data_IF_210816384500
#
_entry.id   IF_210816384500
#
_cell.length_a   1.000
_cell.length_b   1.000
_cell.length_c   1.000
_cell.angle_alpha   90.00
_cell.angle_beta   90.00
_cell.angle_gamma   90.00
#
_symmetry.space_group_name_H-M   'P 1'
#
loop_
_entity.id
_entity.type
_entity.pdbx_description
1 polymer ?
#
# COMPACT_ATOMS: atom_id res chain seq x y z
N UNK A 1 25.25 15.53 65.12
CA UNK A 1 25.16 13.63 65.54
C UNK A 1 23.72 13.60 65.37
N UNK A 2 23.33 12.14 65.39
CA UNK A 2 22.50 11.60 63.85
C UNK A 2 21.01 11.70 64.76
N UNK A 3 19.99 11.42 63.83
CA UNK A 3 19.35 10.32 63.46
C UNK A 3 18.58 10.11 61.82
N UNK A 4 18.62 9.20 61.34
CA UNK A 4 17.89 8.63 60.19
C UNK A 4 16.50 8.55 60.35
N UNK A 5 15.79 8.65 59.67
CA UNK A 5 13.99 8.43 59.44
C UNK A 5 13.77 7.82 58.28
N UNK A 6 13.56 6.94 57.64
CA UNK A 6 13.10 6.55 56.04
C UNK A 6 12.06 6.97 55.53
N UNK A 7 12.43 7.28 54.16
CA UNK A 7 11.18 6.93 53.53
C UNK A 7 11.29 6.92 52.08
N UNK A 8 11.33 5.17 51.59
CA UNK A 8 11.21 4.73 50.68
C UNK A 8 9.69 5.50 49.78
N UNK A 9 10.07 6.28 48.51
CA UNK A 9 9.05 6.54 47.89
C UNK A 9 9.23 5.87 46.59
N UNK A 10 8.39 5.10 46.72
CA UNK A 10 9.05 4.00 44.98
C UNK A 10 9.31 4.82 43.87
N UNK A 11 9.87 4.34 42.69
CA UNK A 11 10.61 5.05 41.26
C UNK A 11 8.87 5.08 41.11
N UNK A 12 8.34 6.15 39.84
CA UNK A 12 7.11 6.02 39.45
C UNK A 12 7.92 5.00 38.01
N UNK A 13 6.84 3.67 37.57
CA UNK A 13 6.81 3.00 36.43
C UNK A 13 7.36 4.30 35.19
N UNK A 14 8.16 4.28 35.02
CA UNK A 14 8.64 5.33 33.64
C UNK A 14 7.95 4.70 32.58
N UNK A 15 7.36 5.09 32.68
CA UNK A 15 6.27 4.48 30.88
C UNK A 15 7.02 4.94 29.40
N UNK A 16 7.07 4.42 28.95
CA UNK A 16 8.24 3.76 27.27
C UNK A 16 7.96 5.43 26.99
N UNK A 17 8.70 5.58 26.41
CA UNK A 17 9.37 7.14 25.74
C UNK A 17 8.34 7.05 24.99
N UNK A 18 7.55 8.01 24.21
CA UNK A 18 6.75 7.94 23.18
C UNK A 18 6.70 7.62 21.72
N UNK A 19 8.71 7.54 21.70
CA UNK A 19 8.89 7.07 20.55
C UNK A 19 8.38 5.56 20.15
N UNK A 20 8.78 4.82 21.38
CA UNK A 20 8.69 3.64 21.80
C UNK A 20 7.50 2.73 21.50
N UNK A 21 6.64 3.50 22.28
CA UNK A 21 5.48 3.14 22.27
C UNK A 21 4.59 3.12 20.83
N UNK A 22 4.84 3.72 20.08
CA UNK A 22 4.47 4.36 18.43
C UNK A 22 5.17 3.37 17.57
N UNK A 23 6.47 2.58 17.69
CA UNK A 23 7.55 1.41 17.67
C UNK A 23 6.53 0.46 17.86
N UNK A 24 6.59 -0.05 19.06
CA UNK A 24 5.83 -1.09 19.20
C UNK A 24 4.48 -1.39 19.12
N UNK A 25 3.51 -0.26 18.73
CA UNK A 25 2.41 -0.20 18.01
C UNK A 25 2.50 -0.73 16.62
N UNK A 26 2.96 -0.20 15.67
CA UNK A 26 3.44 -0.11 14.42
C UNK A 26 3.70 -1.76 13.79
N UNK A 27 4.30 -2.34 15.15
CA UNK A 27 5.22 -3.34 15.42
C UNK A 27 3.89 -4.87 15.36
N UNK A 28 3.28 -4.11 16.04
CA UNK A 28 1.80 -5.56 16.36
C UNK A 28 1.13 -5.57 15.57
N UNK A 29 0.76 -3.80 14.61
CA UNK A 29 -0.21 -4.44 14.06
C UNK A 29 0.53 -4.69 12.27
N UNK A 30 1.52 -4.32 12.05
CA UNK A 30 2.57 -5.25 11.17
C UNK A 30 2.55 -6.83 11.10
N UNK A 31 2.40 -7.29 12.32
CA UNK A 31 2.94 -8.81 13.20
C UNK A 31 1.30 -9.23 12.47
N UNK A 32 -0.32 -8.62 12.45
CA UNK A 32 -1.52 -8.77 12.93
C UNK A 32 -1.83 -9.10 10.94
N UNK A 33 -1.07 -8.05 10.11
CA UNK A 33 -1.45 -7.80 8.92
C UNK A 33 -0.60 -9.15 8.37
N UNK A 34 0.62 -9.51 8.62
CA UNK A 34 1.40 -10.62 8.06
C UNK A 34 1.05 -11.77 8.64
N UNK A 35 -0.44 -12.01 9.52
CA UNK A 35 -0.88 -13.24 9.99
C UNK A 35 -2.30 -13.62 9.44
N UNK A 36 -2.43 -12.46 8.62
CA UNK A 36 -3.81 -12.61 7.72
C UNK A 36 -3.54 -13.70 6.54
N UNK A 37 -4.85 -14.38 6.65
CA UNK A 37 -5.24 -15.00 5.54
C UNK A 37 -4.81 -14.55 3.50
N UNK A 38 -5.15 -13.24 3.70
CA UNK A 38 -4.30 -13.01 2.80
C UNK A 38 -3.16 -12.55 2.49
N UNK A 39 -1.77 -12.35 3.49
CA UNK A 39 -0.93 -12.48 3.52
C UNK A 39 -0.28 -14.33 2.71
N UNK A 40 -0.24 -14.05 2.03
CA UNK A 40 0.12 -15.68 1.45
C UNK A 40 2.00 -15.43 2.61
N UNK A 41 2.17 -17.32 3.20
CA UNK A 41 3.34 -16.70 3.18
C UNK A 41 4.20 -16.79 2.65
N UNK A 42 5.18 -15.72 2.07
CA UNK A 42 5.79 -15.43 1.21
C UNK A 42 6.82 -16.11 0.79
N UNK A 43 6.17 -17.79 -0.01
CA UNK A 43 7.56 -19.00 -0.56
C UNK A 43 7.98 -18.11 -1.30
N UNK A 44 9.33 -17.90 -1.27
CA UNK A 44 10.15 -17.36 -1.77
C UNK A 44 10.27 -17.51 -3.35
N UNK A 45 8.77 -16.80 -3.34
CA UNK A 45 8.67 -16.03 -5.02
C UNK A 45 10.00 -15.32 -5.79
N UNK A 46 10.38 -15.71 -6.65
CA UNK A 46 11.03 -15.42 -7.61
C UNK A 46 11.24 -13.74 -7.95
N UNK A 47 9.59 -13.33 -7.99
CA UNK A 47 9.22 -11.79 -8.40
C UNK A 47 8.16 -11.68 -7.16
N UNK A 48 7.98 -10.60 -6.90
CA UNK A 48 6.95 -10.06 -5.87
C UNK A 48 6.40 -8.92 -6.39
N UNK A 49 5.22 -9.49 -6.89
CA UNK A 49 4.17 -8.15 -7.12
C UNK A 49 2.72 -8.41 -6.28
N UNK A 50 2.73 -6.78 -5.96
CA UNK A 50 1.38 -6.30 -5.37
C UNK A 50 1.08 -5.22 -5.46
N UNK A 51 -0.36 -5.69 -5.64
CA UNK A 51 -1.49 -4.40 -6.08
C UNK A 51 -2.24 -4.06 -4.92
N UNK A 52 -1.85 -2.96 -4.71
CA UNK A 52 -2.92 -2.48 -3.48
C UNK A 52 -3.98 -1.42 -4.00
N UNK A 53 -5.53 -1.58 -4.04
CA UNK A 53 -6.39 -0.38 -3.89
C UNK A 53 -5.70 0.45 -2.64
N UNK A 54 -5.54 1.51 -3.11
CA UNK A 54 -4.82 3.08 -2.38
C UNK A 54 -6.35 4.10 -1.90
N UNK A 55 -6.56 4.40 -1.02
CA UNK A 55 -7.40 5.27 -1.17
C UNK A 55 -6.91 6.58 -0.43
N UNK A 56 -6.72 7.83 -0.63
CA UNK A 56 -6.03 9.17 -0.52
C UNK A 56 -7.20 10.21 0.13
N UNK A 57 -7.97 10.44 0.72
CA UNK A 57 -9.20 10.85 1.04
C UNK A 57 -10.59 10.22 0.31
N UNK A 58 -11.38 11.17 -0.31
CA UNK A 58 -11.84 10.28 -1.30
C UNK A 58 -11.70 9.90 -2.76
N UNK A 59 -10.26 10.02 -2.95
CA UNK A 59 -9.56 9.18 -4.31
C UNK A 59 -9.41 8.16 -3.66
N UNK A 60 -9.73 7.49 -5.03
CA UNK A 60 -8.93 5.87 -5.12
C UNK A 60 -8.10 5.64 -6.19
N UNK A 61 -6.71 5.11 -5.94
CA UNK A 61 -5.73 4.59 -6.99
C UNK A 61 -5.13 3.10 -6.79
N UNK A 62 -4.70 3.06 -7.76
CA UNK A 62 -3.93 1.74 -8.20
C UNK A 62 -2.33 1.78 -7.85
N UNK A 63 -2.23 0.96 -6.43
CA UNK A 63 -0.68 0.90 -6.52
C UNK A 63 0.28 -0.39 -6.73
N UNK A 64 0.91 -0.17 -7.81
CA UNK A 64 1.64 -1.65 -8.13
C UNK A 64 3.18 -1.31 -7.65
N UNK A 65 3.49 -2.27 -7.00
CA UNK A 65 4.48 -2.71 -6.88
C UNK A 65 5.47 -3.69 -7.51
N UNK A 66 6.26 -3.36 -8.05
CA UNK A 66 7.06 -4.66 -8.63
C UNK A 66 8.92 -3.93 -8.41
N UNK A 67 9.73 -5.22 -8.42
CA UNK A 67 10.69 -4.87 -9.00
C UNK A 67 11.27 -4.09 -8.03
N UNK A 68 11.05 -3.50 -6.84
CA UNK A 68 11.24 -2.49 -5.92
C UNK A 68 11.11 -0.90 -6.34
N UNK A 69 10.11 -1.05 -7.30
CA UNK A 69 9.46 0.46 -7.90
C UNK A 69 7.73 -0.04 -7.60
N UNK A 70 7.19 1.23 -6.98
CA UNK A 70 5.81 1.71 -6.75
C UNK A 70 5.29 2.69 -8.19
N UNK A 71 4.60 1.61 -8.62
CA UNK A 71 4.11 2.47 -9.88
C UNK A 71 2.59 3.06 -9.06
N UNK A 72 1.90 4.57 -9.14
CA UNK A 72 0.92 4.52 -8.88
C UNK A 72 -0.04 5.16 -10.20
N UNK A 73 -1.03 4.21 -10.34
CA UNK A 73 -2.28 4.47 -11.10
C UNK A 73 -3.28 5.32 -11.19
N UNK A 74 -3.63 6.50 -11.27
CA UNK A 74 -4.30 7.75 -10.72
C UNK A 74 -5.39 8.23 -11.63
N UNK A 75 -6.65 7.60 -12.14
CA UNK A 75 -7.48 8.37 -12.89
C UNK A 75 -7.55 10.29 -12.70
N UNK A 76 -7.15 10.60 -11.54
CA UNK A 76 -7.45 12.23 -10.95
C UNK A 76 -6.33 12.87 -11.44
N UNK A 77 -4.99 11.82 -12.25
CA UNK A 77 -3.59 12.47 -12.60
C UNK A 77 -3.45 13.83 -12.89
N UNK A 78 -4.41 14.13 -14.19
CA UNK A 78 -4.45 15.22 -14.80
C UNK A 78 -4.80 16.39 -13.63
N UNK A 79 -5.79 16.28 -12.69
CA UNK A 79 -6.06 17.33 -12.11
C UNK A 79 -5.57 17.70 -10.64
N UNK A 80 -4.25 17.18 -10.42
CA UNK A 80 -3.34 17.07 -9.61
C UNK A 80 -2.06 18.14 -10.16
N UNK A 81 -1.56 18.78 -9.35
CA UNK A 81 -0.46 19.82 -9.61
C UNK A 81 0.61 18.75 -9.92
N UNK A 82 1.53 19.57 -10.73
CA UNK A 82 2.63 18.63 -10.96
C UNK A 82 3.94 19.00 -9.90
N UNK A 83 3.74 18.22 -9.00
CA UNK A 83 4.68 18.16 -7.79
C UNK A 83 4.79 16.80 -7.34
N UNK A 84 5.86 16.01 -8.12
CA UNK A 84 6.35 14.90 -7.33
C UNK A 84 6.59 14.63 -6.02
N UNK A 85 7.04 15.56 -5.35
CA UNK A 85 7.12 15.63 -3.93
C UNK A 85 5.39 15.13 -2.98
N UNK A 86 4.48 15.80 -3.58
CA UNK A 86 3.10 15.86 -2.92
C UNK A 86 3.02 14.02 -2.99
N UNK A 87 3.02 13.20 -4.12
CA UNK A 87 2.80 11.92 -4.52
C UNK A 87 3.65 11.68 -3.57
N UNK A 88 5.07 11.39 -3.45
CA UNK A 88 5.66 11.09 -2.97
C UNK A 88 5.75 10.86 -1.72
N UNK A 89 4.87 11.92 -0.93
CA UNK A 89 4.61 11.88 0.54
C UNK A 89 3.31 10.81 0.86
N UNK A 90 2.07 10.91 -0.24
CA UNK A 90 1.20 10.32 0.00
C UNK A 90 0.93 8.89 0.13
N UNK A 91 2.30 8.46 -0.49
CA UNK A 91 2.66 6.72 -0.86
C UNK A 91 3.46 6.42 0.42
N UNK A 92 4.19 7.45 1.30
CA UNK A 92 5.64 7.54 2.20
C UNK A 92 5.08 6.35 3.26
N UNK A 93 3.98 5.78 3.86
CA UNK A 93 3.85 4.77 4.69
C UNK A 93 4.34 3.49 3.88
N UNK A 94 3.49 3.24 2.58
CA UNK A 94 4.17 2.32 1.97
C UNK A 94 5.53 1.81 1.31
N UNK A 95 5.98 3.11 0.76
CA UNK A 95 7.68 3.14 0.59
C UNK A 95 8.54 2.46 1.99
N UNK A 96 7.86 3.07 3.00
CA UNK A 96 8.77 2.42 4.50
C UNK A 96 8.51 1.16 5.05
N UNK A 97 7.16 0.64 4.84
CA UNK A 97 6.61 -0.28 5.42
C UNK A 97 7.45 -1.69 4.23
N UNK A 98 6.75 -1.66 3.23
CA UNK A 98 7.27 -2.68 2.33
C UNK A 98 8.55 -2.74 2.38
N UNK A 99 9.75 -2.22 2.83
CA UNK A 99 10.56 -2.56 2.70
C UNK A 99 10.86 -3.81 4.25
N UNK A 100 10.18 -3.07 5.49
CA UNK A 100 9.99 -3.98 6.28
C UNK A 100 9.33 -5.26 6.30
N UNK A 101 8.83 -5.50 5.53
CA UNK A 101 7.48 -6.48 5.29
C UNK A 101 8.59 -7.46 4.48
N UNK A 102 8.95 -6.90 3.52
CA UNK A 102 10.28 -8.10 3.12
C UNK A 102 11.72 -8.14 3.74
N UNK A 103 11.90 -7.67 4.91
CA UNK A 103 12.65 -7.86 5.72
C UNK A 103 12.48 -8.78 6.66
N UNK A 104 11.34 -8.63 7.08
CA UNK A 104 10.88 -9.47 8.32
C UNK A 104 10.15 -10.97 7.37
N UNK A 105 9.77 -11.16 5.94
CA UNK A 105 9.29 -11.98 5.42
C UNK A 105 10.80 -12.91 4.98
N UNK A 106 12.27 -12.40 4.74
CA UNK A 106 13.12 -12.85 4.58
C UNK A 106 13.36 -13.30 2.83
N UNK A 107 12.61 -12.16 2.19
CA UNK A 107 12.64 -12.13 1.00
C UNK A 107 13.69 -11.85 0.17
N UNK A 108 14.71 -11.21 1.54
CA UNK A 108 16.06 -10.27 0.96
C UNK A 108 17.35 -11.26 0.67
N UNK A 109 17.11 -12.29 1.86
CA UNK A 109 17.97 -13.40 1.75
C UNK A 109 18.24 -14.19 0.48
N UNK A 110 16.83 -14.62 0.12
CA UNK A 110 16.68 -15.55 -1.04
C UNK A 110 16.92 -14.36 -2.32
N UNK A 111 17.16 -13.13 -2.56
CA UNK A 111 16.96 -11.98 -3.80
C UNK A 111 18.38 -11.64 -3.79
N UNK A 112 18.89 -11.51 -4.86
CA UNK A 112 20.49 -10.65 -5.72
C UNK A 112 20.30 -9.27 -4.69
N UNK A 113 19.59 -8.82 -4.18
CA UNK A 113 19.21 -7.88 -3.21
C UNK A 113 19.29 -7.52 -1.84
N UNK A 114 20.17 -8.69 -1.26
CA UNK A 114 20.51 -8.81 0.36
C UNK A 114 20.99 -6.99 0.46
N UNK A 115 21.74 -6.42 -0.22
CA UNK A 115 22.62 -4.80 -0.33
C UNK A 115 21.19 -3.83 -0.10
N UNK A 116 19.54 -3.96 -0.78
CA UNK A 116 18.99 -2.82 -0.69
C UNK A 116 18.37 -2.75 0.90
N UNK A 117 18.78 -3.60 1.53
CA UNK A 117 18.20 -3.32 3.34
C UNK A 117 17.01 -2.52 3.36
N UNK A 118 16.99 -1.71 4.20
CA UNK A 118 15.65 -0.74 4.78
C UNK A 118 15.20 0.10 3.56
N UNK A 119 15.99 0.28 2.52
CA UNK A 119 15.74 1.94 2.06
C UNK A 119 14.50 1.60 1.78
N UNK A 120 14.02 3.16 1.71
CA UNK A 120 12.93 3.37 1.37
C UNK A 120 12.91 3.40 -0.24
N UNK A 121 11.46 2.90 -0.62
CA UNK A 121 11.05 2.10 -2.19
C UNK A 121 10.70 3.74 -2.98
N UNK A 122 11.59 3.86 -4.12
CA UNK A 122 11.43 4.70 -5.22
C UNK A 122 9.76 4.75 -5.73
N UNK A 123 9.34 6.05 -5.34
CA UNK A 123 7.76 5.87 -6.04
C UNK A 123 7.72 6.47 -7.32
N UNK A 124 7.22 6.33 -8.76
CA UNK A 124 6.94 6.46 -10.26
C UNK A 124 5.61 6.89 -10.08
N UNK A 125 5.19 8.38 -10.34
CA UNK A 125 3.97 8.41 -11.00
C UNK A 125 4.05 8.09 -12.72
N UNK A 126 2.91 7.59 -13.11
CA UNK A 126 3.03 7.76 -14.77
C UNK A 126 2.70 9.23 -14.85
N UNK A 127 2.87 9.52 -16.32
CA UNK A 127 2.83 10.74 -16.62
C UNK A 127 1.60 10.89 -16.81
N UNK A 128 0.81 12.36 -16.71
CA UNK A 128 -0.67 12.40 -17.10
C UNK A 128 -0.96 11.79 -18.62
N UNK A 129 -2.32 11.45 -18.52
CA UNK A 129 -2.99 10.42 -19.52
C UNK A 129 -2.32 9.26 -20.22
N UNK A 130 -1.24 8.20 -19.22
CA UNK A 130 -0.20 7.02 -19.67
C UNK A 130 -1.42 6.14 -18.48
N UNK A 131 -2.41 6.78 -17.99
CA UNK A 131 -3.36 6.00 -17.23
C UNK A 131 -5.11 6.58 -17.70
N UNK A 132 -5.83 6.17 -17.53
CA UNK A 132 -6.82 6.98 -18.64
C UNK A 132 -7.54 7.61 -17.36
N UNK A 133 -8.18 9.00 -17.52
CA UNK A 133 -8.59 9.96 -16.63
C UNK A 133 -9.73 9.99 -16.43
N UNK A 134 -10.48 10.02 -15.97
CA UNK A 134 -11.96 10.14 -15.24
C UNK A 134 -12.50 11.30 -15.30
N UNK A 135 -13.04 11.82 -16.01
CA UNK A 135 -14.43 12.86 -16.05
C UNK A 135 -15.33 13.11 -14.63
N UNK A 136 -16.05 11.77 -13.67
CA UNK A 136 -17.04 11.97 -12.75
C UNK A 136 -16.07 11.28 -11.43
N UNK A 137 -16.12 12.10 -10.23
CA UNK A 137 -15.34 12.49 -9.48
C UNK A 137 -15.76 10.61 -8.36
N UNK A 138 -17.11 10.27 -8.77
CA UNK A 138 -17.80 9.17 -8.13
C UNK A 138 -16.93 7.89 -8.57
N UNK A 139 -15.92 8.22 -10.30
CA UNK A 139 -15.99 6.60 -10.73
C UNK A 139 -14.17 5.95 -10.45
N UNK A 140 -13.78 7.15 -9.81
CA UNK A 140 -12.49 6.56 -9.11
C UNK A 140 -12.02 5.53 -8.44
N UNK A 141 -12.94 4.65 -8.08
CA UNK A 141 -13.19 3.43 -7.32
C UNK A 141 -13.47 2.18 -8.33
N UNK A 142 -13.97 2.26 -9.64
CA UNK A 142 -14.37 1.69 -10.90
C UNK A 142 -13.08 1.87 -11.50
N UNK A 143 -12.49 2.95 -11.85
CA UNK A 143 -11.30 3.13 -13.03
C UNK A 143 -10.34 2.05 -11.97
N UNK A 144 -10.07 2.49 -10.66
CA UNK A 144 -9.21 1.46 -9.67
C UNK A 144 -9.15 -0.20 -9.75
N UNK A 145 -10.75 -0.36 -9.85
CA UNK A 145 -11.17 -2.17 -9.80
C UNK A 145 -10.51 -2.45 -11.59
N UNK A 146 -10.71 -1.73 -12.62
CA UNK A 146 -10.30 -1.74 -13.75
C UNK A 146 -8.87 -1.92 -14.31
N UNK A 147 -8.50 -0.73 -13.30
CA UNK A 147 -7.27 -0.64 -13.56
C UNK A 147 -6.23 -2.27 -13.23
N UNK A 148 -6.70 -2.28 -11.92
CA UNK A 148 -6.37 -3.37 -11.16
C UNK A 148 -6.55 -4.92 -12.14
N UNK A 149 -7.74 -4.96 -12.30
CA UNK A 149 -7.97 -6.21 -14.03
C UNK A 149 -6.79 -5.89 -15.14
N UNK A 150 -6.61 -4.65 -15.41
CA UNK A 150 -5.65 -4.51 -16.50
C UNK A 150 -3.89 -4.85 -16.17
N UNK A 151 -3.60 -4.49 -15.11
CA UNK A 151 -2.14 -5.15 -14.08
C UNK A 151 -2.13 -6.19 -14.51
N UNK A 152 -3.17 -7.17 -13.94
CA UNK A 152 -3.38 -8.45 -13.16
C UNK A 152 -3.09 -9.15 -14.99
N UNK A 153 -3.86 -9.10 -16.12
CA UNK A 153 -3.74 -9.35 -17.29
C UNK A 153 -2.71 -9.03 -18.33
N UNK A 154 -1.46 -8.29 -17.35
CA UNK A 154 -0.68 -7.84 -17.98
C UNK A 154 -0.44 -6.95 -19.18
N UNK A 155 -1.39 -5.91 -18.93
CA UNK A 155 -2.19 -5.33 -20.12
C UNK A 155 -1.57 -3.78 -20.45
N UNK A 156 -0.34 -3.54 -19.13
CA UNK A 156 0.77 -2.21 -18.77
C UNK A 156 1.40 -1.86 -20.12
N UNK A 157 2.05 -0.62 -20.02
CA UNK A 157 1.62 0.42 -20.04
C UNK A 157 -0.13 0.65 -21.01
N UNK A 158 -0.45 -0.07 -21.74
CA UNK A 158 -1.65 -0.38 -22.73
C UNK A 158 -3.00 -0.20 -21.92
N UNK A 159 -3.49 1.06 -20.71
CA UNK A 159 -4.80 0.58 -20.49
C UNK A 159 -5.64 1.89 -21.78
N UNK A 160 -6.40 0.93 -22.63
CA UNK A 160 -6.77 0.95 -23.62
C UNK A 160 -8.52 1.29 -23.36
N UNK A 161 -9.05 1.28 -21.60
CA UNK A 161 -10.34 1.95 -21.72
C UNK A 161 -10.49 3.75 -21.27
N UNK A 162 -12.00 3.91 -21.22
CA UNK A 162 -11.97 5.26 -21.22
C UNK A 162 -13.67 5.45 -20.31
N UNK A 163 -13.28 6.70 -19.69
CA UNK A 163 -14.80 6.88 -18.69
C UNK A 163 -15.97 6.43 -19.95
N UNK A 164 -17.28 6.13 -20.75
CA UNK A 164 -17.78 6.03 -20.94
C UNK A 164 -18.00 4.66 -21.09
N UNK A 165 -17.01 3.38 -20.67
CA UNK A 165 -17.56 2.33 -20.57
C UNK A 165 -17.24 1.92 -19.01
N UNK A 166 -17.23 2.92 -18.26
CA UNK A 166 -17.48 2.67 -16.85
C UNK A 166 -18.78 2.30 -16.09
N UNK A 167 -19.58 2.90 -16.46
CA UNK A 167 -21.06 2.43 -16.61
C UNK A 167 -21.61 0.85 -17.03
N UNK A 168 -21.13 0.29 -18.07
CA UNK A 168 -20.85 -0.95 -18.21
C UNK A 168 -19.95 -1.90 -17.37
N UNK A 169 -19.17 -1.44 -17.62
CA UNK A 169 -17.96 -2.23 -16.49
C UNK A 169 -19.15 -2.81 -14.69
N UNK A 170 -19.25 -1.36 -14.54
CA UNK A 170 -20.08 -1.24 -13.13
C UNK A 170 -21.16 -2.19 -13.36
N UNK A 171 -22.09 -2.19 -14.17
CA UNK A 171 -22.96 -3.62 -14.01
C UNK A 171 -22.77 -4.81 -14.47
N UNK A 172 -21.64 -4.65 -14.91
CA UNK A 172 -20.96 -6.07 -15.28
C UNK A 172 -20.39 -6.82 -14.25
N UNK A 173 -19.27 -5.92 -13.38
CA UNK A 173 -18.95 -6.23 -12.14
C UNK A 173 -19.84 -6.54 -10.67
N UNK A 174 -20.88 -5.87 -10.65
CA UNK A 174 -22.09 -5.98 -9.92
C UNK A 174 -21.88 -7.47 -10.17
N UNK A 175 -23.05 -7.45 -11.31
CA UNK A 175 -23.60 -9.04 -12.13
C UNK A 175 -22.49 -10.19 -11.26
N UNK A 176 -21.15 -9.86 -11.72
CA UNK A 176 -20.14 -10.75 -11.18
C UNK A 176 -19.87 -11.00 -9.69
N UNK A 177 -20.08 -9.55 -8.94
CA UNK A 177 -20.02 -10.40 -7.50
C UNK A 177 -21.41 -10.87 -6.87
N UNK A 178 -22.30 -11.04 -7.49
CA UNK A 178 -23.64 -11.48 -6.96
C UNK A 178 -23.86 -12.90 -7.49
N UNK A 179 -23.94 -12.89 -8.69
CA UNK A 179 -23.06 -14.38 -9.43
C UNK A 179 -22.70 -15.52 -8.29
N UNK A 180 -21.00 -14.72 -8.01
CA UNK A 180 -20.04 -15.30 -7.07
C UNK A 180 -20.67 -15.84 -5.61
N UNK A 181 -22.07 -14.63 -5.53
CA UNK A 181 -22.22 -14.90 -4.19
C UNK A 181 -23.19 -16.13 -3.76
N UNK A 182 -22.98 -16.84 -4.97
CA UNK A 182 -24.73 -17.66 -4.72
C UNK A 182 -24.14 -19.68 -4.97
N UNK A 183 -22.98 -18.98 -5.18
CA UNK A 183 -22.06 -20.68 -5.10
C UNK A 183 -21.66 -20.81 -3.39
N UNK A 184 -23.05 -22.02 -2.59
CA UNK A 184 -22.45 -22.26 -1.59
C UNK A 184 -21.36 -23.16 -0.94
#
# INVERSE_FOLDING_TARGET
>A
MPNESTSNRGSPRAGLPPCEKAEIARDRQLSKWLKSPYTYPFKAQKKVEVIVPYNVGSSHCVIRLHEWEITIYDSNAHLLPDNPQYRQKQVLPLRRLFPLICNKSGYYDMSKRKNRGLACMKAMRLAPYQFPCQVEGSNCGAFMLKGIKYVIMGKEPNFNFVQHEIPGFRKQFARDIFANSLEP
#
